data_IF_497575365199
#
_entry.id   IF_497575365199
#
_cell.length_a   1.000
_cell.length_b   1.000
_cell.length_c   1.000
_cell.angle_alpha   90.00
_cell.angle_beta   90.00
_cell.angle_gamma   90.00
#
_symmetry.space_group_name_H-M   'P 1'
#
loop_
_entity.id
_entity.type
_entity.pdbx_description
1 polymer ?
#
# COMPACT_ATOMS: atom_id res chain seq x y z
N UNK A 1 1.79 -60.15 34.85
CA UNK A 1 1.24 -59.37 33.12
C UNK A 1 2.43 -58.30 32.39
N UNK A 2 3.58 -58.39 31.75
CA UNK A 2 4.22 -58.21 31.02
C UNK A 2 5.18 -56.86 32.02
N UNK A 3 6.46 -57.21 32.62
CA UNK A 3 7.51 -56.30 32.80
C UNK A 3 8.32 -56.09 31.97
N UNK A 4 8.48 -54.88 31.05
CA UNK A 4 9.38 -54.90 30.36
C UNK A 4 10.49 -54.00 30.75
N UNK A 5 11.29 -54.57 31.21
CA UNK A 5 12.65 -54.30 31.24
C UNK A 5 13.70 -53.65 30.03
N UNK A 6 13.45 -52.28 30.26
CA UNK A 6 14.33 -51.20 29.38
C UNK A 6 15.42 -51.48 29.70
N UNK A 7 16.11 -52.21 28.67
CA UNK A 7 17.65 -52.42 28.72
C UNK A 7 18.53 -50.52 28.82
N UNK A 8 18.84 -50.66 29.59
CA UNK A 8 19.64 -48.99 29.50
C UNK A 8 20.32 -48.75 28.31
N UNK A 9 20.00 -47.55 27.20
CA UNK A 9 20.58 -46.99 26.11
C UNK A 9 22.09 -46.86 26.55
N UNK A 10 22.89 -47.40 25.89
CA UNK A 10 24.43 -47.27 26.19
C UNK A 10 24.70 -45.48 26.58
N UNK A 11 24.98 -44.67 27.30
CA UNK A 11 25.27 -43.57 27.37
C UNK A 11 25.53 -42.45 26.46
N UNK A 12 26.44 -42.97 25.43
CA UNK A 12 27.10 -42.86 24.57
C UNK A 12 25.55 -42.51 23.08
N UNK A 13 24.82 -43.16 23.10
CA UNK A 13 23.39 -43.11 22.38
C UNK A 13 22.79 -41.65 22.44
N UNK A 14 22.66 -41.24 24.01
CA UNK A 14 21.67 -40.49 24.45
C UNK A 14 22.53 -39.21 24.56
N UNK A 15 23.87 -38.74 24.95
CA UNK A 15 24.73 -37.71 24.42
C UNK A 15 24.73 -37.48 23.19
N UNK A 16 24.87 -38.68 21.96
CA UNK A 16 24.91 -38.22 20.13
C UNK A 16 23.43 -37.57 20.14
N UNK A 17 22.16 -37.96 20.88
CA UNK A 17 20.80 -37.55 20.71
C UNK A 17 20.76 -36.23 20.95
N UNK A 18 21.43 -35.69 22.24
CA UNK A 18 20.99 -34.32 22.60
C UNK A 18 22.06 -33.37 22.43
N UNK A 19 23.41 -34.23 21.52
CA UNK A 19 23.87 -32.79 20.69
C UNK A 19 23.01 -32.88 19.20
N UNK A 20 23.03 -33.52 18.79
CA UNK A 20 22.07 -33.34 17.47
C UNK A 20 20.72 -32.78 17.85
N UNK A 21 19.94 -33.13 18.62
CA UNK A 21 19.06 -32.04 19.12
C UNK A 21 19.49 -30.49 19.12
N UNK A 22 20.14 -29.99 19.89
CA UNK A 22 20.91 -28.79 19.89
C UNK A 22 21.54 -28.09 18.96
N UNK A 23 22.04 -28.84 18.09
CA UNK A 23 22.60 -28.51 16.79
C UNK A 23 21.32 -28.04 15.73
N UNK A 24 20.49 -29.40 16.11
CA UNK A 24 19.67 -29.15 14.80
C UNK A 24 18.08 -27.92 14.99
N UNK A 25 18.24 -27.45 16.31
CA UNK A 25 17.60 -26.34 17.15
C UNK A 25 18.69 -24.78 16.67
N UNK A 26 19.91 -25.03 16.91
CA UNK A 26 20.08 -23.93 16.77
C UNK A 26 20.33 -23.59 15.12
N UNK A 27 20.38 -24.51 14.19
CA UNK A 27 20.42 -24.33 13.09
C UNK A 27 19.21 -24.07 12.28
N UNK A 28 17.72 -24.59 12.85
CA UNK A 28 16.90 -23.99 12.61
C UNK A 28 16.49 -23.06 12.98
N UNK A 29 17.01 -22.37 13.87
CA UNK A 29 16.65 -21.14 14.48
C UNK A 29 17.92 -19.77 13.80
N UNK A 30 18.86 -20.29 13.14
CA UNK A 30 19.87 -19.60 12.46
C UNK A 30 19.09 -19.56 10.58
N UNK A 31 18.94 -20.40 10.41
CA UNK A 31 18.41 -20.77 9.22
C UNK A 31 16.84 -20.33 9.43
N UNK A 32 15.71 -20.07 9.83
CA UNK A 32 14.66 -19.19 10.49
C UNK A 32 14.82 -18.02 10.88
N UNK A 33 15.59 -17.29 11.45
CA UNK A 33 16.07 -15.76 11.34
C UNK A 33 16.86 -15.41 10.03
N UNK A 34 17.67 -16.02 9.59
CA UNK A 34 17.87 -15.29 8.06
C UNK A 34 16.98 -15.34 7.44
N UNK A 35 16.27 -16.33 7.08
CA UNK A 35 15.10 -16.34 6.24
C UNK A 35 14.16 -15.22 6.58
N UNK A 36 13.85 -15.12 7.72
CA UNK A 36 12.84 -14.41 8.29
C UNK A 36 13.25 -12.86 8.29
N UNK A 37 14.46 -12.61 8.15
CA UNK A 37 15.15 -11.14 7.79
C UNK A 37 15.16 -10.95 6.62
N UNK A 38 14.89 -11.50 5.89
CA UNK A 38 15.27 -11.12 4.18
C UNK A 38 14.00 -11.30 4.08
N UNK A 39 12.91 -11.77 4.25
CA UNK A 39 11.66 -11.62 3.55
C UNK A 39 10.89 -10.35 4.67
N UNK A 40 11.50 -10.46 5.61
CA UNK A 40 10.98 -8.86 6.32
C UNK A 40 11.76 -7.42 5.31
N UNK A 41 12.48 -7.38 5.50
CA UNK A 41 13.35 -6.50 4.03
C UNK A 41 12.89 -6.37 2.90
N UNK A 42 12.63 -7.44 2.09
CA UNK A 42 11.83 -7.23 0.75
C UNK A 42 10.48 -6.80 0.53
N UNK A 43 9.69 -7.24 2.00
CA UNK A 43 8.22 -6.71 2.40
C UNK A 43 8.50 -5.01 2.41
N UNK A 44 9.33 -4.41 3.20
CA UNK A 44 9.45 -3.01 3.48
C UNK A 44 9.62 -2.59 2.55
N UNK A 45 11.00 -2.87 1.54
CA UNK A 45 11.26 -2.11 0.13
C UNK A 45 9.84 -2.18 -0.70
N UNK A 46 8.93 -3.18 -0.97
CA UNK A 46 8.13 -2.94 -1.59
C UNK A 46 7.03 -2.13 -1.14
N UNK A 47 6.43 -2.24 0.46
CA UNK A 47 5.79 -1.04 1.07
C UNK A 47 6.14 0.25 0.63
N UNK A 48 7.44 0.91 0.82
CA UNK A 48 8.13 1.75 1.07
C UNK A 48 8.09 2.52 -0.52
N UNK A 49 8.21 1.60 -1.68
CA UNK A 49 7.83 2.33 -3.35
C UNK A 49 6.29 2.66 -3.38
N UNK A 50 5.11 2.11 -2.42
CA UNK A 50 3.64 1.77 -2.55
C UNK A 50 3.63 3.40 -1.98
N UNK A 51 4.09 3.46 -0.78
CA UNK A 51 4.18 4.29 0.05
C UNK A 51 4.22 5.57 -0.43
N UNK A 52 5.42 5.53 -1.28
CA UNK A 52 5.71 6.69 -2.02
C UNK A 52 5.00 7.38 -3.24
N UNK A 53 4.62 6.51 -4.16
CA UNK A 53 3.56 6.02 -5.22
C UNK A 53 2.48 6.72 -4.66
N UNK A 54 1.85 6.61 -3.91
CA UNK A 54 0.88 7.11 -3.51
C UNK A 54 0.52 8.22 -2.39
N UNK A 55 1.44 8.45 -1.58
CA UNK A 55 1.83 10.04 -1.41
C UNK A 55 2.43 11.27 -2.95
N UNK A 56 3.06 10.76 -3.65
CA UNK A 56 2.73 11.56 -4.87
C UNK A 56 1.77 11.45 -5.59
N UNK A 57 0.76 10.77 -5.64
CA UNK A 57 -0.55 10.97 -5.89
C UNK A 57 -1.58 11.85 -5.56
N UNK A 58 -0.98 11.78 -4.14
CA UNK A 58 -2.10 12.97 -3.25
C UNK A 58 -1.41 14.42 -3.10
N UNK A 59 -0.40 14.33 -3.40
CA UNK A 59 0.16 15.92 -3.36
C UNK A 59 -0.32 15.98 -5.17
N UNK A 60 -0.36 15.39 -5.91
CA UNK A 60 -1.04 15.88 -7.36
C UNK A 60 -2.21 16.09 -6.73
N UNK A 61 -2.91 15.13 -7.08
CA UNK A 61 -4.45 15.96 -6.61
C UNK A 61 -4.66 17.13 -5.50
N UNK A 62 -4.01 17.07 -4.53
CA UNK A 62 -3.89 19.14 -3.59
C UNK A 62 -3.42 19.73 -4.94
N UNK A 63 -2.55 19.62 -5.37
CA UNK A 63 -2.19 20.98 -6.39
C UNK A 63 -3.27 21.10 -7.32
N UNK A 64 -4.04 20.37 -8.34
CA UNK A 64 -4.72 20.19 -8.71
C UNK A 64 -6.14 20.73 -8.32
N UNK A 65 -6.83 20.59 -7.32
CA UNK A 65 -7.43 20.85 -6.21
C UNK A 65 -7.47 22.61 -5.70
N UNK A 66 -6.06 23.11 -5.45
CA UNK A 66 -5.79 24.43 -5.20
C UNK A 66 -5.98 25.20 -6.92
N UNK A 67 -5.31 24.62 -7.40
CA UNK A 67 -5.76 25.15 -9.27
C UNK A 67 -6.97 25.27 -9.44
N UNK A 68 -7.87 24.69 -9.49
CA UNK A 68 -8.95 24.55 -9.52
C UNK A 68 -9.84 25.91 -8.34
N UNK A 69 -9.05 25.73 -7.71
CA UNK A 69 -9.84 26.39 -6.24
C UNK A 69 -11.70 25.73 -5.93
N UNK A 70 -11.11 24.49 -5.72
CA UNK A 70 -12.07 23.91 -4.76
C UNK A 70 -12.48 24.20 -3.55
N UNK A 71 -13.26 24.31 -3.34
CA UNK A 71 -13.74 24.59 -1.68
C UNK A 71 -13.57 23.56 -0.89
N UNK A 72 -13.64 23.25 0.12
CA UNK A 72 -13.20 22.13 0.51
C UNK A 72 -14.50 20.69 0.87
N UNK A 73 -15.71 21.43 0.73
CA UNK A 73 -16.72 20.55 0.30
C UNK A 73 -16.70 19.71 -1.36
N UNK A 74 -16.02 20.19 -2.39
CA UNK A 74 -16.36 19.71 -3.71
C UNK A 74 -14.57 19.30 -3.54
N UNK A 75 -13.43 19.44 -2.66
CA UNK A 75 -12.65 18.25 -2.47
C UNK A 75 -12.95 17.13 -1.98
N UNK A 76 -13.48 16.85 -1.09
CA UNK A 76 -14.29 15.64 -0.48
C UNK A 76 -14.88 14.99 -1.81
N UNK A 77 -15.93 15.62 -2.46
CA UNK A 77 -16.71 15.31 -3.00
C UNK A 77 -15.96 14.38 -4.79
N UNK A 78 -14.97 15.26 -5.07
CA UNK A 78 -13.77 15.05 -6.09
C UNK A 78 -12.85 14.00 -5.38
N UNK A 79 -12.33 13.68 -4.15
CA UNK A 79 -11.68 12.24 -3.92
C UNK A 79 -12.45 11.51 -4.04
N UNK A 80 -13.87 11.43 -3.63
CA UNK A 80 -15.18 9.65 -3.48
C UNK A 80 -15.24 9.71 -4.69
N UNK A 81 -15.48 10.79 -5.73
CA UNK A 81 -15.58 10.33 -6.97
C UNK A 81 -14.53 9.42 -7.56
N UNK A 82 -13.18 10.02 -7.40
CA UNK A 82 -11.69 9.94 -7.83
C UNK A 82 -11.93 7.96 -7.36
N UNK A 83 -12.18 7.85 -6.46
CA UNK A 83 -12.27 6.77 -5.66
C UNK A 83 -13.37 5.32 -6.24
N UNK A 84 -13.86 5.92 -7.28
CA UNK A 84 -15.18 5.10 -7.63
C UNK A 84 -16.32 5.39 -6.91
N UNK A 85 -16.46 5.90 -6.05
CA UNK A 85 -18.14 6.05 -5.52
C UNK A 85 -19.14 6.64 -6.84
N UNK A 86 -20.40 6.03 -6.13
CA UNK A 86 -21.78 6.47 -6.95
C UNK A 86 -21.91 7.75 -6.36
N UNK A 87 -22.93 8.47 -7.04
CA UNK A 87 -23.70 9.95 -6.35
C UNK A 87 -24.42 9.63 -5.09
N UNK A 88 -24.89 8.49 -4.77
CA UNK A 88 -25.61 7.95 -3.20
C UNK A 88 -24.53 7.70 -2.39
N UNK A 89 -23.37 7.35 -3.03
CA UNK A 89 -22.42 6.48 -1.46
C UNK A 89 -22.16 7.79 -1.24
N UNK A 90 -21.96 9.05 -2.03
CA UNK A 90 -21.12 10.47 -1.80
C UNK A 90 -22.02 10.85 -1.02
N UNK A 91 -23.12 10.95 -1.19
CA UNK A 91 -24.49 11.61 -0.28
C UNK A 91 -24.54 10.94 1.08
N UNK A 92 -24.54 10.07 0.84
CA UNK A 92 -24.41 8.79 2.55
C UNK A 92 -23.62 9.11 3.30
N UNK A 93 -22.15 9.32 2.76
CA UNK A 93 -21.07 9.68 3.34
C UNK A 93 -20.71 11.22 3.85
N UNK A 94 -21.45 11.91 3.04
CA UNK A 94 -21.19 13.34 3.31
C UNK A 94 -22.02 13.66 3.81
N UNK A 95 -23.33 13.07 4.82
CA UNK A 95 -24.44 13.45 5.18
C UNK A 95 -25.08 14.28 4.25
N UNK A 96 -25.63 14.30 3.33
CA UNK A 96 -25.88 15.80 2.39
C UNK A 96 -27.04 15.05 1.24
N UNK A 97 -27.55 15.75 0.35
CA UNK A 97 -28.62 15.07 -0.68
C UNK A 97 -27.81 14.84 -2.07
N UNK A 98 -28.29 13.93 -2.15
CA UNK A 98 -28.08 13.54 -4.27
C UNK A 98 -27.50 14.37 -4.63
N UNK A 99 -29.04 15.67 -4.83
CA UNK A 99 -29.07 17.12 -5.45
C UNK A 99 -27.70 17.71 -5.24
N UNK A 100 -27.29 17.72 -3.91
CA UNK A 100 -26.04 18.56 -3.62
C UNK A 100 -24.70 18.14 -4.27
N UNK A 101 -24.62 16.73 -3.63
CA UNK A 101 -23.12 15.70 -4.56
C UNK A 101 -23.27 16.46 -6.01
N UNK A 102 -24.47 16.09 -6.66
CA UNK A 102 -25.36 16.44 -8.17
C UNK A 102 -23.80 17.61 -8.57
N UNK A 103 -24.93 18.55 -7.79
CA UNK A 103 -24.33 20.02 -8.23
C UNK A 103 -23.17 20.19 -7.99
N UNK A 104 -22.54 20.06 -7.17
CA UNK A 104 -21.03 19.89 -6.36
C UNK A 104 -20.14 19.23 -7.58
N UNK A 105 -20.24 17.89 -7.90
CA UNK A 105 -19.50 17.59 -9.47
C UNK A 105 -20.34 18.17 -10.25
N UNK A 106 -20.89 19.08 -10.83
CA UNK A 106 -20.78 19.69 -12.05
C UNK A 106 -19.86 20.98 -11.78
N UNK A 107 -19.98 21.59 -10.43
CA UNK A 107 -19.40 22.70 -10.03
C UNK A 107 -17.76 21.91 -10.34
N UNK A 108 -17.26 21.26 -10.16
CA UNK A 108 -15.55 20.72 -10.32
C UNK A 108 -15.59 19.97 -11.13
N UNK A 109 -16.30 19.53 -12.51
CA UNK A 109 -16.29 19.43 -13.99
C UNK A 109 -16.03 21.36 -14.64
N UNK A 110 -16.92 21.72 -14.17
CA UNK A 110 -16.83 23.17 -14.60
C UNK A 110 -15.33 23.67 -14.53
N UNK A 111 -14.68 23.96 -13.27
CA UNK A 111 -13.50 24.61 -12.84
C UNK A 111 -12.33 23.85 -13.14
N UNK A 112 -12.47 22.39 -13.52
CA UNK A 112 -11.31 21.70 -14.12
C UNK A 112 -11.44 21.98 -15.76
N UNK A 113 -12.58 22.49 -16.38
CA UNK A 113 -12.77 22.16 -18.11
C UNK A 113 -12.95 20.93 -18.67
N UNK A 114 -13.73 20.08 -17.74
CA UNK A 114 -13.78 18.70 -18.25
C UNK A 114 -15.85 18.83 -18.23
N UNK A 115 -16.00 17.78 -19.25
CA UNK A 115 -17.51 17.82 -19.21
C UNK A 115 -18.02 16.35 -18.98
N UNK A 116 -16.77 15.67 -17.82
CA UNK A 116 -17.48 14.62 -17.21
C UNK A 116 -16.38 13.73 -16.32
N UNK A 117 -16.93 12.60 -15.32
CA UNK A 117 -15.56 11.86 -15.10
C UNK A 117 -15.24 10.92 -15.28
N UNK A 118 -14.97 10.51 -16.18
CA UNK A 118 -13.78 9.93 -17.34
C UNK A 118 -12.71 11.04 -17.74
N UNK A 119 -13.09 12.20 -18.19
CA UNK A 119 -11.71 13.38 -18.78
C UNK A 119 -11.23 13.87 -17.16
N UNK A 120 -12.02 13.99 -15.90
CA UNK A 120 -11.67 13.96 -14.95
C UNK A 120 -10.44 13.40 -14.44
N UNK A 121 -10.72 11.94 -14.24
CA UNK A 121 -9.92 10.78 -14.07
C UNK A 121 -8.98 11.12 -14.89
N UNK A 122 -8.81 11.07 -16.68
CA UNK A 122 -7.86 11.19 -17.59
C UNK A 122 -7.00 12.13 -16.84
N UNK A 123 -7.35 13.37 -16.89
CA UNK A 123 -6.37 14.24 -16.16
C UNK A 123 -5.41 13.68 -15.43
N UNK A 124 -5.80 13.71 -14.13
CA UNK A 124 -4.68 12.39 -13.16
C UNK A 124 -4.00 11.58 -13.13
N UNK A 125 -5.12 10.56 -14.48
CA UNK A 125 -3.92 9.50 -14.99
C UNK A 125 -2.94 9.79 -15.76
N UNK A 126 -3.08 11.15 -16.56
CA UNK A 126 -1.74 11.60 -17.70
C UNK A 126 -1.09 12.15 -17.07
N UNK A 127 -0.85 12.81 -15.58
CA UNK A 127 -0.23 13.55 -14.98
C UNK A 127 0.51 12.46 -13.89
N UNK A 128 0.00 11.80 -13.62
CA UNK A 128 0.78 10.86 -12.97
C UNK A 128 1.59 9.99 -14.10
N UNK A 129 1.45 9.60 -15.50
CA UNK A 129 2.24 9.10 -16.11
C UNK A 129 3.36 9.59 -16.48
N UNK A 130 3.24 10.82 -16.31
CA UNK A 130 4.01 12.17 -17.23
C UNK A 130 5.02 11.99 -16.02
N UNK A 131 4.65 12.26 -14.19
CA UNK A 131 5.11 12.43 -13.81
C UNK A 131 6.63 11.49 -13.11
N UNK A 132 5.91 10.12 -13.51
CA UNK A 132 6.52 8.89 -13.06
C UNK A 132 7.60 8.36 -14.83
N UNK A 133 7.59 9.16 -15.10
CA UNK A 133 8.37 8.65 -16.45
C UNK A 133 9.71 10.14 -16.04
N UNK A 134 9.27 11.45 -15.27
CA UNK A 134 10.39 12.41 -15.56
C UNK A 134 11.10 12.47 -14.21
N UNK A 135 10.62 11.61 -13.19
CA UNK A 135 11.79 11.15 -12.06
C UNK A 135 12.50 10.09 -12.60
N UNK A 136 12.35 9.32 -13.58
CA UNK A 136 13.32 8.39 -14.17
C UNK A 136 14.36 8.71 -15.21
N UNK A 137 13.67 9.57 -15.71
CA UNK A 137 15.13 10.61 -16.39
C UNK A 137 16.01 11.64 -15.75
N UNK A 138 15.23 12.23 -14.58
CA UNK A 138 16.25 12.44 -13.74
C UNK A 138 18.44 11.73 -13.63
N UNK A 139 18.79 11.96 -14.21
CA UNK A 139 20.20 11.00 -13.95
C UNK A 139 20.82 12.00 -12.45
N UNK A 140 21.03 10.94 -12.04
CA UNK A 140 21.76 11.04 -10.63
C UNK A 140 23.02 12.10 -10.87
N UNK A 141 22.39 13.29 -10.79
CA UNK A 141 23.80 14.45 -10.88
C UNK A 141 24.46 13.90 -9.94
N UNK A 142 25.92 13.29 -9.85
CA UNK A 142 27.06 12.63 -9.25
C UNK A 142 27.38 13.81 -8.11
N UNK A 143 27.00 13.51 -6.92
CA UNK A 143 27.92 14.29 -5.66
C UNK A 143 29.53 13.17 -5.39
#
# INVERSE_FOLDING_TARGET
>A
MFGIYTQPLPWEVRELMEIGSALGLVLGLVVGSLMLRRTIKERNAAQEKLRRASGAFMDLLEERFKEWALTPAERDVALFAIKGMTTSEIATLRATSEGTVKAQTNAIYRKAGVSGRPQLLSLFIDDLMRDDVTDQLRPKSAA
#
